data_IF_284936710890
#
_entry.id   IF_284936710890
#
_cell.length_a   1.000
_cell.length_b   1.000
_cell.length_c   1.000
_cell.angle_alpha   90.00
_cell.angle_beta   90.00
_cell.angle_gamma   90.00
#
_symmetry.space_group_name_H-M   'P 1'
#
loop_
_entity.id
_entity.type
_entity.pdbx_description
1 polymer ?
#
# COMPACT_ATOMS: atom_id res chain seq x y z
N UNK A 1 4.07 18.47 4.43
CA UNK A 1 4.93 17.98 5.40
C UNK A 1 5.75 17.14 5.58
N UNK A 2 6.54 17.61 7.11
CA UNK A 2 7.71 17.08 7.13
C UNK A 2 7.84 16.03 7.87
N UNK A 3 8.61 14.79 7.40
CA UNK A 3 8.74 13.55 7.83
C UNK A 3 10.39 13.39 8.26
N UNK A 4 10.65 13.22 9.46
CA UNK A 4 11.88 12.99 9.84
C UNK A 4 11.90 11.56 10.28
N UNK A 5 12.43 10.75 9.72
CA UNK A 5 12.75 9.32 9.85
C UNK A 5 13.95 8.96 10.05
N UNK A 6 15.10 8.70 10.54
CA UNK A 6 16.55 8.03 10.88
C UNK A 6 16.09 6.76 10.28
N UNK A 7 17.00 5.98 9.72
CA UNK A 7 17.45 4.62 9.31
C UNK A 7 16.56 4.02 7.59
N UNK A 8 15.31 5.22 7.14
CA UNK A 8 14.52 5.34 6.24
C UNK A 8 16.13 5.77 5.24
N UNK A 9 15.59 4.37 4.49
CA UNK A 9 16.50 4.69 3.00
C UNK A 9 15.56 4.86 1.96
N UNK A 10 16.15 5.20 0.61
CA UNK A 10 15.03 5.90 -0.14
C UNK A 10 14.08 4.51 -0.89
N UNK A 11 13.06 4.96 -1.27
CA UNK A 11 12.18 3.44 -2.13
C UNK A 11 12.64 3.81 -3.21
N UNK A 12 12.89 2.92 -4.06
CA UNK A 12 13.01 2.23 -5.53
C UNK A 12 12.30 1.28 -5.88
N UNK A 13 11.50 2.03 -7.20
CA UNK A 13 10.16 1.63 -7.59
C UNK A 13 9.13 1.99 -7.31
N UNK A 14 7.90 1.72 -8.07
CA UNK A 14 6.62 2.31 -7.87
C UNK A 14 5.79 1.37 -7.05
N UNK A 15 5.38 2.14 -6.21
CA UNK A 15 4.05 2.26 -4.99
C UNK A 15 2.28 1.95 -6.05
N UNK A 16 2.10 1.52 -5.89
CA UNK A 16 0.37 1.55 -6.31
C UNK A 16 -0.48 1.67 -5.10
N UNK A 17 -1.28 2.85 -5.27
CA UNK A 17 -2.50 2.85 -4.13
C UNK A 17 -3.76 3.21 -4.37
N UNK A 18 -4.60 2.50 -4.03
CA UNK A 18 -6.10 1.93 -5.05
C UNK A 18 -6.83 2.27 -3.57
N UNK A 19 -7.69 3.73 -3.57
CA UNK A 19 -8.20 4.32 -2.41
C UNK A 19 -9.02 5.30 -3.78
N UNK A 20 -10.36 5.20 -3.38
CA UNK A 20 -11.51 5.88 -3.81
C UNK A 20 -11.92 7.58 -3.27
N UNK A 21 -11.92 7.40 -2.26
CA UNK A 21 -11.62 8.80 -1.17
C UNK A 21 -10.61 9.23 -1.92
N UNK A 22 -11.23 10.40 -2.99
CA UNK A 22 -9.97 11.27 -3.19
C UNK A 22 -9.28 11.81 -2.62
N UNK A 23 -9.87 12.74 -0.78
CA UNK A 23 -8.78 13.00 0.26
C UNK A 23 -7.78 12.27 0.58
N UNK A 24 -8.30 10.83 1.15
CA UNK A 24 -6.88 10.38 1.06
C UNK A 24 -6.31 10.13 0.58
N UNK A 25 -6.80 9.43 -0.79
CA UNK A 25 -5.69 9.23 -2.06
C UNK A 25 -4.57 10.06 -1.60
N UNK A 26 -5.09 11.54 -1.40
CA UNK A 26 -4.14 12.90 -1.95
C UNK A 26 -3.31 12.43 -0.77
N UNK A 27 -3.42 12.63 0.30
CA UNK A 27 -2.83 12.11 1.44
C UNK A 27 -1.99 11.40 1.57
N UNK A 28 -2.11 9.62 1.10
CA UNK A 28 -1.47 8.54 0.92
C UNK A 28 -0.32 9.41 -0.05
N UNK A 29 -0.46 9.28 -1.51
CA UNK A 29 0.39 9.72 -2.48
C UNK A 29 1.37 10.81 -1.91
N UNK A 30 0.99 12.07 -0.78
CA UNK A 30 2.02 12.96 -0.29
C UNK A 30 2.70 11.99 0.79
N UNK A 31 2.12 11.51 1.40
CA UNK A 31 3.43 10.39 2.52
C UNK A 31 4.75 9.97 1.68
N UNK A 32 3.96 9.32 0.77
CA UNK A 32 4.84 8.41 0.03
C UNK A 32 5.88 9.42 -0.83
N UNK A 33 5.70 10.65 -0.91
CA UNK A 33 6.62 11.72 -2.24
C UNK A 33 7.35 12.26 -1.22
N UNK A 34 7.24 12.14 0.43
CA UNK A 34 7.88 12.54 0.98
C UNK A 34 9.18 11.77 1.40
N UNK A 35 8.64 10.48 1.74
CA UNK A 35 9.69 9.35 2.08
C UNK A 35 10.18 8.90 0.78
N UNK A 36 10.55 9.33 -0.64
CA UNK A 36 11.10 9.41 -1.58
C UNK A 36 10.27 8.27 -2.36
N UNK A 37 9.68 8.06 -2.35
CA UNK A 37 8.82 7.29 -2.95
C UNK A 37 8.19 7.79 -4.26
N UNK A 38 7.81 7.16 -5.43
CA UNK A 38 6.83 7.31 -6.61
C UNK A 38 5.50 6.60 -6.81
N UNK A 39 4.56 7.42 -6.64
CA UNK A 39 3.06 6.62 -6.51
C UNK A 39 2.51 6.66 -7.96
N UNK A 40 1.48 5.38 -7.73
CA UNK A 40 0.66 5.50 -8.75
C UNK A 40 -0.59 5.48 -7.79
N UNK A 41 -2.01 6.27 -8.48
CA UNK A 41 -2.84 6.17 -7.64
C UNK A 41 -4.18 5.50 -8.51
N UNK A 42 -4.97 4.79 -8.15
CA UNK A 42 -6.18 3.98 -9.16
C UNK A 42 -7.49 4.56 -7.52
N UNK A 43 -8.85 4.64 -8.53
CA UNK A 43 -10.25 4.69 -7.73
C UNK A 43 -10.30 3.31 -8.19
N UNK A 44 -10.09 2.28 -8.32
CA UNK A 44 -10.49 0.81 -8.48
C UNK A 44 -9.20 -0.18 -8.57
N UNK A 45 -9.82 -1.88 -7.79
CA UNK A 45 -9.05 -2.52 -7.92
C UNK A 45 -8.84 -3.01 -9.51
N UNK A 46 -10.26 -3.13 -10.08
CA UNK A 46 -10.07 -3.21 -11.47
C UNK A 46 -9.00 -3.02 -12.38
N UNK A 47 -8.68 -1.37 -12.36
CA UNK A 47 -7.55 -0.69 -13.03
C UNK A 47 -6.78 -0.89 -12.78
N UNK A 48 -6.33 -0.90 -11.53
CA UNK A 48 -4.68 -1.73 -10.99
C UNK A 48 -4.35 -2.73 -11.29
N UNK A 49 -5.18 -3.63 -11.24
CA UNK A 49 -5.07 -4.78 -11.90
C UNK A 49 -4.83 -4.98 -13.51
N UNK A 50 -5.50 -4.25 -14.13
CA UNK A 50 -5.02 -3.88 -15.43
C UNK A 50 -3.44 -3.04 -15.98
N UNK A 51 -3.44 -2.46 -15.22
CA UNK A 51 -1.77 -1.90 -15.10
C UNK A 51 -0.92 -2.67 -14.74
N UNK A 52 -0.97 -3.65 -13.46
CA UNK A 52 -0.24 -4.43 -13.34
C UNK A 52 -0.32 -5.77 -14.30
N UNK A 53 -0.97 -6.05 -15.34
CA UNK A 53 -0.70 -6.86 -16.65
C UNK A 53 -0.56 -6.45 -17.53
N UNK A 54 -0.83 -5.23 -18.07
CA UNK A 54 -0.08 -4.42 -18.98
C UNK A 54 1.58 -4.12 -18.45
N UNK A 55 2.32 -3.87 -17.41
CA UNK A 55 3.36 -3.60 -16.91
C UNK A 55 4.06 -4.98 -16.51
N UNK A 56 3.42 -6.11 -16.37
CA UNK A 56 4.04 -7.41 -16.19
C UNK A 56 4.28 -7.25 -14.42
N UNK A 57 3.47 -7.09 -13.66
CA UNK A 57 3.85 -6.58 -11.98
C UNK A 57 5.07 -5.33 -12.24
N UNK A 58 4.92 -4.23 -12.52
CA UNK A 58 5.95 -3.73 -12.58
C UNK A 58 5.66 -2.39 -11.35
N UNK A 59 5.95 -2.99 -10.40
CA UNK A 59 5.80 -2.08 -8.99
C UNK A 59 6.36 -3.20 -7.51
N UNK A 60 6.88 -2.55 -7.01
CA UNK A 60 7.21 -3.08 -5.24
C UNK A 60 6.34 -3.08 -4.38
N UNK A 61 4.95 -2.58 -4.55
CA UNK A 61 3.98 -2.18 -3.03
C UNK A 61 2.50 -1.99 -4.07
N UNK A 62 1.75 -2.59 -3.00
CA UNK A 62 -0.03 -2.07 -3.27
C UNK A 62 -0.02 -1.80 -1.90
N UNK A 63 -0.74 -0.72 -2.03
CA UNK A 63 -1.49 -0.36 -0.78
C UNK A 63 -3.08 -0.42 -1.44
N UNK A 64 -4.00 -1.20 -0.75
CA UNK A 64 -5.47 -1.25 -1.07
C UNK A 64 -6.43 -1.12 -0.08
N UNK A 65 -7.64 -0.46 -0.43
CA UNK A 65 -8.98 -0.34 0.89
C UNK A 65 -9.52 -1.57 0.48
N UNK A 66 -9.93 -1.98 1.40
CA UNK A 66 -11.41 -2.71 1.58
C UNK A 66 -12.59 -1.74 1.61
N UNK A 67 -13.82 -2.40 0.23
CA UNK A 67 -14.96 -1.25 0.48
C UNK A 67 -14.52 -0.53 -0.81
N UNK A 68 -13.49 -0.82 -2.30
CA UNK A 68 -13.79 -0.39 -3.08
C UNK A 68 -14.78 -0.36 -4.27
N UNK A 69 -15.09 0.40 -5.10
CA UNK A 69 -15.96 0.59 -6.14
C UNK A 69 -15.56 -0.54 -6.96
N UNK A 70 -15.95 -0.98 -8.15
CA UNK A 70 -16.09 -1.68 -9.16
C UNK A 70 -16.26 -3.43 -8.41
N UNK A 71 -15.51 -4.36 -9.51
CA UNK A 71 -15.80 -5.88 -9.30
C UNK A 71 -15.10 -6.61 -8.24
N UNK A 72 -13.69 -5.92 -7.97
CA UNK A 72 -12.75 -6.22 -6.91
C UNK A 72 -12.66 -5.21 -5.80
N UNK A 73 -12.55 -6.28 -4.16
CA UNK A 73 -12.44 -5.37 -3.26
C UNK A 73 -10.90 -5.74 -3.00
N UNK A 74 -10.41 -5.15 -1.76
CA UNK A 74 -9.24 -4.91 -1.74
C UNK A 74 -8.40 -5.90 -1.31
N UNK A 75 -8.66 -6.86 -0.43
CA UNK A 75 -8.45 -8.51 -0.20
C UNK A 75 -8.40 -9.11 -1.39
N UNK A 76 -8.94 -9.48 -2.11
CA UNK A 76 -9.37 -10.38 -3.32
C UNK A 76 -8.04 -9.33 -4.08
N UNK A 77 -7.97 -8.28 -4.24
CA UNK A 77 -6.96 -7.48 -5.40
C UNK A 77 -5.61 -8.19 -4.84
N UNK A 78 -5.16 -7.84 -3.38
CA UNK A 78 -3.70 -8.32 -3.24
C UNK A 78 -4.00 -9.89 -3.03
N UNK A 79 -4.94 -10.51 -3.13
CA UNK A 79 -4.74 -12.50 -3.18
C UNK A 79 -4.59 -12.75 -4.87
N UNK A 80 -4.74 -11.80 -5.95
CA UNK A 80 -4.78 -12.08 -7.20
C UNK A 80 -2.96 -11.88 -7.39
N UNK A 81 -2.72 -10.04 -6.85
CA UNK A 81 -1.35 -9.82 -6.74
C UNK A 81 0.11 -11.09 -6.93
N UNK A 82 -0.56 -11.58 -5.12
CA UNK A 82 0.57 -12.36 -4.68
C UNK A 82 0.27 -13.65 -5.54
N UNK A 83 -0.84 -14.08 -6.09
CA UNK A 83 -0.96 -15.26 -7.25
C UNK A 83 -0.37 -14.87 -7.90
N UNK A 84 -0.26 -13.89 -8.79
CA UNK A 84 0.75 -13.72 -10.15
C UNK A 84 2.11 -13.62 -9.96
N UNK A 85 2.20 -12.53 -8.99
CA UNK A 85 4.00 -11.74 -8.91
C UNK A 85 3.80 -11.86 -7.16
N UNK A 86 4.42 -12.79 -6.44
CA UNK A 86 4.93 -12.96 -5.08
C UNK A 86 5.50 -11.84 -4.52
N UNK A 87 6.59 -11.46 -5.23
CA UNK A 87 7.46 -10.37 -4.49
C UNK A 87 6.94 -9.09 -4.36
N UNK A 88 5.16 -8.77 -4.60
CA UNK A 88 4.98 -7.63 -4.45
C UNK A 88 4.56 -7.81 -3.28
N UNK A 89 5.00 -6.60 -2.34
CA UNK A 89 4.58 -6.70 -0.65
C UNK A 89 2.89 -5.71 -0.59
N UNK A 90 2.18 -6.10 0.07
CA UNK A 90 0.75 -5.59 0.23
C UNK A 90 0.76 -5.15 1.32
N UNK A 91 -0.43 -3.62 1.64
CA UNK A 91 -1.07 -3.59 2.60
C UNK A 91 -2.10 -3.22 2.30
N UNK A 92 -3.21 -3.57 3.64
CA UNK A 92 -4.09 -3.31 3.20
C UNK A 92 -5.21 -2.42 4.58
N UNK A 93 -5.99 -1.77 3.78
CA UNK A 93 -6.65 -0.88 4.61
C UNK A 93 -8.02 -0.75 4.51
N UNK A 94 -8.90 -0.42 6.06
CA UNK A 94 -10.41 -0.97 5.76
C UNK A 94 -10.82 0.01 7.06
N UNK A 95 -12.03 0.75 6.59
CA UNK A 95 -12.57 1.45 7.79
C UNK A 95 -13.71 0.88 8.55
N UNK A 96 -13.76 -0.77 8.32
CA UNK A 96 -14.12 -1.72 9.12
C UNK A 96 -13.62 -2.64 9.68
N UNK A 97 -13.43 -3.32 10.48
CA UNK A 97 -12.52 -4.06 11.53
C UNK A 97 -12.74 -5.48 10.65
N UNK A 98 -11.56 -5.93 10.27
CA UNK A 98 -11.54 -7.78 9.73
C UNK A 98 -11.16 -8.28 10.54
N UNK A 99 -11.69 -9.90 10.09
CA UNK A 99 -11.23 -10.84 10.84
C UNK A 99 -9.46 -11.20 10.18
N UNK A 100 -8.82 -11.94 11.24
CA UNK A 100 -7.69 -12.12 10.57
C UNK A 100 -7.95 -13.25 9.00
N UNK A 101 -8.97 -14.10 9.41
CA UNK A 101 -9.20 -14.80 8.11
C UNK A 101 -9.40 -14.06 6.98
N UNK A 102 -9.89 -12.38 6.69
CA UNK A 102 -10.17 -11.88 5.86
C UNK A 102 -9.01 -11.04 5.43
N UNK A 103 -7.55 -11.60 6.43
CA UNK A 103 -6.58 -10.66 5.81
C UNK A 103 -5.72 -11.89 4.78
N UNK A 104 -4.88 -11.04 3.93
CA UNK A 104 -4.94 -11.94 3.02
C UNK A 104 -3.25 -12.17 3.62
N UNK A 105 -2.24 -13.48 3.38
CA UNK A 105 -1.36 -14.06 4.32
C UNK A 105 0.09 -13.01 3.82
N UNK A 106 1.18 -12.82 4.52
CA UNK A 106 1.94 -11.80 4.44
C UNK A 106 1.63 -10.28 4.63
N UNK A 107 0.15 -9.93 4.26
CA UNK A 107 -0.10 -8.44 4.46
C UNK A 107 -0.23 -7.90 5.46
N UNK A 108 0.18 -6.67 5.58
CA UNK A 108 0.04 -5.42 6.90
C UNK A 108 -1.48 -4.90 6.66
N UNK A 109 -2.30 -4.71 7.93
CA UNK A 109 -3.56 -4.31 7.49
C UNK A 109 -3.07 -3.18 8.56
N UNK A 110 -3.87 -2.22 8.59
CA UNK A 110 -3.81 -0.93 8.96
C UNK A 110 -5.48 -0.41 8.71
N UNK A 111 -6.16 -0.31 10.19
CA UNK A 111 -7.42 0.04 10.42
C UNK A 111 -7.43 1.72 10.34
N UNK A 112 -8.54 2.17 9.74
CA UNK A 112 -8.87 3.48 9.46
C UNK A 112 -9.36 4.27 10.88
N UNK A 113 -9.72 4.89 11.42
CA UNK A 113 -8.37 6.09 11.02
C UNK A 113 -6.92 5.56 11.65
N UNK A 114 -5.67 5.71 10.32
CA UNK A 114 -4.21 5.01 10.80
C UNK A 114 -3.71 6.52 10.77
N UNK A 115 -2.89 6.36 11.51
CA UNK A 115 -2.09 7.54 11.81
C UNK A 115 -0.60 7.26 10.82
N UNK A 116 -0.58 8.63 10.14
CA UNK A 116 0.74 8.59 9.44
C UNK A 116 2.09 7.52 9.89
N UNK A 117 2.39 7.56 10.86
CA UNK A 117 3.53 6.65 11.66
C UNK A 117 2.78 5.18 11.07
N UNK A 118 1.85 5.06 11.30
CA UNK A 118 1.43 3.41 11.04
C UNK A 118 2.17 2.91 9.65
N UNK A 119 1.71 4.09 8.87
CA UNK A 119 1.78 3.63 7.45
C UNK A 119 3.71 3.99 7.29
N UNK A 120 4.17 4.55 7.82
CA UNK A 120 5.51 4.91 6.91
C UNK A 120 6.13 3.42 7.62
N UNK A 121 6.05 3.67 9.10
CA UNK A 121 6.41 1.66 9.40
C UNK A 121 5.90 0.50 8.80
N UNK A 122 4.72 0.39 8.38
CA UNK A 122 4.34 -0.89 7.51
C UNK A 122 5.08 -0.33 6.40
N UNK A 123 5.27 0.31 5.76
CA UNK A 123 6.08 0.27 4.42
C UNK A 123 7.73 -0.19 4.62
N UNK A 124 8.36 0.58 5.57
CA UNK A 124 9.69 -0.03 6.07
C UNK A 124 9.92 -1.29 6.59
N UNK A 125 8.85 -1.77 7.10
CA UNK A 125 9.17 -3.18 7.61
C UNK A 125 8.71 -3.70 6.34
N UNK A 126 8.33 -3.52 5.44
CA UNK A 126 7.77 -4.54 4.20
C UNK A 126 9.07 -4.42 3.29
N UNK A 127 9.52 -3.50 3.08
CA UNK A 127 10.37 -2.87 1.86
C UNK A 127 11.84 -3.00 2.47
N UNK A 128 11.71 -2.59 3.93
CA UNK A 128 13.50 -2.13 4.55
C UNK A 128 13.48 -3.51 5.90
N UNK A 129 13.14 -4.40 5.55
CA UNK A 129 12.53 -5.11 6.85
C UNK A 129 13.95 -5.21 8.46
N UNK A 130 15.47 -5.37 7.63
CA UNK A 130 16.69 -5.45 8.17
C UNK A 130 17.07 -4.07 8.65
N UNK A 131 16.17 -2.97 8.34
CA UNK A 131 16.54 -1.64 8.63
C UNK A 131 15.67 -0.78 9.48
N UNK A 132 16.10 -0.99 10.94
CA UNK A 132 15.46 -0.24 12.07
C UNK A 132 15.05 1.31 11.85
N UNK A 133 13.80 2.05 12.20
CA UNK A 133 13.63 3.24 11.30
C UNK A 133 13.15 4.03 12.52
N UNK A 134 13.79 4.92 13.24
CA UNK A 134 13.27 6.14 14.03
C UNK A 134 12.55 6.83 13.87
N UNK A 135 11.35 7.75 14.28
CA UNK A 135 11.05 9.41 13.63
C UNK A 135 11.46 10.20 14.83
N UNK A 136 12.15 11.10 14.14
CA UNK A 136 12.82 12.18 14.72
C UNK A 136 11.89 13.23 15.27
#
# INVERSE_FOLDING_TARGET
>A
MNINWEGLSPISGDVLVIEDDPTLRTLMTDILTEIGAHSLAFETADDAITYLLETQGQCILVIADQGLPGQIQGAEFIEKVRSKWPSIASILTSGYELKPSEIPSSTVYLHKPWGLDDLVIAIAGLLQPGNPIHKH
#
